data_IF_434790232515
#
_entry.id   IF_434790232515
#
_cell.length_a   1.000
_cell.length_b   1.000
_cell.length_c   1.000
_cell.angle_alpha   90.00
_cell.angle_beta   90.00
_cell.angle_gamma   90.00
#
_symmetry.space_group_name_H-M   'P 1'
#
loop_
_entity.id
_entity.type
_entity.pdbx_description
1 polymer ?
#
# COMPACT_ATOMS: atom_id res chain seq x y z
N UNK A 1 -9.32 27.52 -46.26
CA UNK A 1 -7.55 26.90 -46.05
C UNK A 1 -7.16 26.81 -45.03
N UNK A 2 -7.29 27.71 -43.92
CA UNK A 2 -6.90 27.81 -42.36
C UNK A 2 -7.18 26.43 -41.67
N UNK A 3 -8.75 26.37 -41.61
CA UNK A 3 -8.93 25.00 -41.08
C UNK A 3 -8.61 23.77 -41.57
N UNK A 4 -8.09 23.26 -42.59
CA UNK A 4 -7.77 22.07 -43.74
C UNK A 4 -6.37 22.09 -42.61
N UNK A 5 -5.56 23.14 -43.03
CA UNK A 5 -4.08 22.98 -42.31
C UNK A 5 -3.88 22.88 -40.99
N UNK A 6 -4.86 22.99 -40.19
CA UNK A 6 -5.16 22.83 -38.91
C UNK A 6 -5.38 21.29 -38.29
N UNK A 7 -6.51 20.64 -39.27
CA UNK A 7 -6.49 19.35 -39.43
C UNK A 7 -5.59 18.26 -39.70
N UNK A 8 -4.90 18.81 -40.70
CA UNK A 8 -3.71 18.03 -40.78
C UNK A 8 -2.77 18.17 -39.91
N UNK A 9 -2.24 19.14 -39.08
CA UNK A 9 -1.57 19.28 -38.45
C UNK A 9 -1.67 18.67 -36.76
N UNK A 10 -3.06 18.39 -36.62
CA UNK A 10 -3.78 17.43 -35.68
C UNK A 10 -3.24 15.96 -35.70
N UNK A 11 -3.75 15.68 -37.28
CA UNK A 11 -4.10 14.17 -37.20
C UNK A 11 -1.98 14.05 -37.30
N UNK A 12 -1.19 14.37 -37.49
CA UNK A 12 0.45 14.71 -38.00
C UNK A 12 0.92 14.62 -36.47
N UNK A 13 0.18 15.70 -35.56
CA UNK A 13 1.04 15.79 -34.19
C UNK A 13 0.59 14.19 -33.77
N UNK A 14 -0.60 13.71 -33.68
CA UNK A 14 -1.48 12.41 -32.97
C UNK A 14 -0.73 11.23 -33.92
N UNK A 15 0.00 11.18 -35.03
CA UNK A 15 0.59 10.25 -35.19
C UNK A 15 1.94 10.13 -34.80
N UNK A 16 2.37 11.47 -34.33
CA UNK A 16 3.74 11.79 -34.02
C UNK A 16 3.64 11.23 -32.40
N UNK A 17 2.48 11.48 -32.12
CA UNK A 17 2.61 11.22 -30.54
C UNK A 17 2.28 9.99 -29.94
N UNK A 18 1.83 9.23 -30.77
CA UNK A 18 1.49 8.22 -30.99
C UNK A 18 2.24 7.03 -31.19
N UNK A 19 3.16 7.73 -32.16
CA UNK A 19 4.39 7.35 -32.32
C UNK A 19 5.64 6.72 -31.06
N UNK A 20 5.74 8.22 -30.85
CA UNK A 20 6.34 8.35 -29.42
C UNK A 20 6.43 7.54 -28.33
N UNK A 21 4.92 7.54 -27.99
CA UNK A 21 4.79 6.94 -26.65
C UNK A 21 4.84 5.41 -26.75
N UNK A 22 4.51 4.46 -28.16
CA UNK A 22 4.77 3.02 -28.85
C UNK A 22 6.39 3.07 -28.87
N UNK A 23 7.11 4.20 -29.29
CA UNK A 23 8.89 3.89 -28.99
C UNK A 23 9.17 3.47 -27.53
N UNK A 24 8.25 4.52 -26.50
CA UNK A 24 9.02 4.19 -25.03
C UNK A 24 9.24 3.52 -24.74
N UNK A 25 7.69 2.80 -25.12
CA UNK A 25 7.26 1.52 -24.88
C UNK A 25 7.82 0.32 -25.19
N UNK A 26 8.40 0.38 -26.66
CA UNK A 26 8.87 -0.63 -27.33
C UNK A 26 10.52 -0.51 -26.23
N UNK A 27 10.85 0.64 -26.16
CA UNK A 27 12.63 0.99 -25.84
C UNK A 27 12.22 0.50 -24.22
N UNK A 28 11.44 0.44 -23.62
CA UNK A 28 11.24 -0.04 -22.31
C UNK A 28 11.31 -1.20 -22.18
N UNK A 29 10.41 -1.78 -22.91
CA UNK A 29 10.20 -2.94 -23.08
C UNK A 29 11.88 -4.04 -23.51
N UNK A 30 12.60 -3.49 -24.33
CA UNK A 30 13.92 -4.17 -24.75
C UNK A 30 14.88 -4.22 -23.76
N UNK A 31 14.81 -3.10 -23.22
CA UNK A 31 15.26 -2.85 -21.85
C UNK A 31 15.11 -3.77 -20.85
N UNK A 32 14.02 -3.69 -20.55
CA UNK A 32 14.01 -4.23 -19.12
C UNK A 32 14.68 -5.66 -18.99
N UNK A 33 14.96 -6.10 -17.78
CA UNK A 33 15.62 -6.74 -16.83
C UNK A 33 14.89 -7.25 -16.02
N UNK A 34 14.44 -8.73 -15.90
CA UNK A 34 13.80 -9.62 -15.45
C UNK A 34 14.45 -9.48 -13.79
N UNK A 35 13.90 -9.43 -12.72
CA UNK A 35 13.79 -8.71 -11.69
C UNK A 35 13.15 -8.91 -10.38
N UNK A 36 14.33 -9.49 -9.23
CA UNK A 36 13.37 -9.58 -8.07
C UNK A 36 13.02 -8.79 -7.22
N UNK A 37 11.85 -7.98 -6.78
CA UNK A 37 11.22 -7.06 -5.75
C UNK A 37 11.05 -7.66 -4.61
N UNK A 38 10.87 -6.63 -3.70
CA UNK A 38 10.46 -6.68 -2.46
C UNK A 38 9.20 -5.37 -1.97
N UNK A 39 8.18 -6.01 -1.88
CA UNK A 39 6.98 -5.10 -1.23
C UNK A 39 6.80 -5.32 0.27
N UNK A 40 6.59 -4.00 0.77
CA UNK A 40 6.32 -4.16 2.26
C UNK A 40 4.75 -3.51 2.15
N UNK A 41 4.20 -4.16 2.67
CA UNK A 41 2.30 -3.95 2.93
C UNK A 41 2.00 -4.15 4.49
N UNK A 42 1.12 -3.11 4.81
CA UNK A 42 0.64 -3.38 6.01
C UNK A 42 -0.81 -3.65 5.85
N UNK A 43 -0.98 -4.83 6.59
CA UNK A 43 -2.20 -5.61 6.42
C UNK A 43 -3.04 -6.12 7.65
N UNK A 44 -4.21 -5.84 8.12
CA UNK A 44 -4.63 -6.32 9.61
C UNK A 44 -4.82 -7.60 9.56
N UNK A 45 -3.64 -7.68 10.88
CA UNK A 45 -3.49 -9.02 11.25
C UNK A 45 -4.71 -9.56 12.70
N UNK A 46 -5.64 -9.15 13.36
CA UNK A 46 -6.23 -9.13 13.96
C UNK A 46 -7.40 -8.40 14.33
N UNK A 47 -8.69 -9.07 15.29
CA UNK A 47 -9.03 -7.76 15.81
C UNK A 47 -9.43 -8.08 17.08
N UNK A 48 -10.26 -7.51 18.18
CA UNK A 48 -10.17 -7.76 19.26
C UNK A 48 -11.96 -7.99 19.61
N UNK A 49 -11.80 -8.81 19.91
CA UNK A 49 -13.19 -9.83 20.08
C UNK A 49 -13.35 -10.56 21.54
N UNK A 50 -14.41 -10.29 22.28
CA UNK A 50 -13.99 -11.52 23.23
C UNK A 50 -12.95 -11.46 24.64
N UNK A 51 -12.59 -10.03 24.65
CA UNK A 51 -11.56 -10.17 25.63
C UNK A 51 -9.69 -10.14 25.10
N UNK A 52 -10.08 -10.70 23.72
CA UNK A 52 -8.87 -10.89 23.14
C UNK A 52 -8.67 -10.81 22.12
N UNK A 53 -7.43 -10.39 21.27
CA UNK A 53 -7.61 -10.54 19.86
C UNK A 53 -7.29 -11.98 18.93
N UNK A 54 -8.00 -11.92 18.11
CA UNK A 54 -8.48 -12.94 17.61
C UNK A 54 -8.61 -12.58 15.68
N UNK A 55 -8.13 -13.57 14.94
CA UNK A 55 -8.47 -13.33 13.74
C UNK A 55 -9.49 -14.17 12.62
N UNK A 56 -10.84 -14.18 14.31
CA UNK A 56 -12.07 -14.34 13.60
C UNK A 56 -12.08 -15.53 13.22
N UNK A 57 -11.22 -16.42 13.31
CA UNK A 57 -11.72 -18.17 12.61
C UNK A 57 -10.57 -18.41 11.24
N UNK A 58 -9.89 -17.10 10.86
CA UNK A 58 -9.56 -17.25 9.65
C UNK A 58 -7.65 -17.58 10.10
N UNK A 59 -7.10 -18.68 8.96
CA UNK A 59 -6.06 -18.78 9.29
C UNK A 59 -4.65 -17.85 9.77
N UNK A 60 -3.58 -17.74 10.01
CA UNK A 60 -2.35 -17.00 10.22
C UNK A 60 -2.08 -16.55 8.26
N UNK A 61 -1.94 -17.74 7.43
CA UNK A 61 -1.46 -17.50 6.27
C UNK A 61 -2.78 -16.96 5.03
N UNK A 62 -3.96 -16.66 5.53
CA UNK A 62 -4.97 -16.03 4.67
C UNK A 62 -5.45 -14.46 5.02
N UNK A 63 -3.84 -13.69 4.50
CA UNK A 63 -3.75 -12.69 4.60
C UNK A 63 -4.55 -11.52 4.32
N UNK A 64 -5.51 -11.53 3.53
CA UNK A 64 -6.29 -10.83 3.08
C UNK A 64 -7.69 -10.71 3.45
N UNK A 65 -8.21 -12.35 4.38
CA UNK A 65 -9.51 -12.42 4.73
C UNK A 65 -10.29 -11.20 5.24
N UNK A 66 -9.57 -10.92 6.89
CA UNK A 66 -9.80 -10.44 7.49
C UNK A 66 -10.34 -8.64 7.28
N UNK A 67 -9.06 -8.57 6.27
CA UNK A 67 -9.31 -7.33 5.70
C UNK A 67 -10.80 -7.09 4.81
N UNK A 68 -10.93 -8.39 3.98
CA UNK A 68 -12.09 -7.89 3.52
C UNK A 68 -13.69 -8.11 4.13
N UNK A 69 -13.62 -8.74 5.49
CA UNK A 69 -14.22 -9.13 6.62
C UNK A 69 -14.41 -7.21 7.13
N UNK A 70 -13.64 -6.93 7.44
CA UNK A 70 -13.63 -5.21 7.94
C UNK A 70 -14.19 -4.76 7.22
N UNK A 71 -14.21 -4.41 5.73
CA UNK A 71 -14.51 -3.83 4.88
C UNK A 71 -16.26 -3.97 4.63
N UNK A 72 -16.11 -5.33 4.67
CA UNK A 72 -18.37 -5.68 4.59
C UNK A 72 -18.66 -5.66 5.54
N UNK A 73 -18.19 -5.76 7.08
CA UNK A 73 -19.04 -5.48 8.19
C UNK A 73 -19.05 -3.74 8.39
N UNK A 74 -17.91 -3.39 8.54
CA UNK A 74 -17.92 -2.02 8.59
C UNK A 74 -17.93 -1.05 7.62
N UNK A 75 -17.00 -0.98 6.56
CA UNK A 75 -16.91 -0.23 5.74
C UNK A 75 -15.52 0.61 5.44
N UNK A 76 -14.83 -0.27 6.13
CA UNK A 76 -13.58 0.37 6.35
C UNK A 76 -12.28 -0.47 5.56
N UNK A 77 -11.28 0.28 4.62
CA UNK A 77 -10.37 0.31 4.15
C UNK A 77 -9.24 0.39 4.82
N UNK A 78 -8.21 -0.18 5.24
CA UNK A 78 -6.84 -0.03 5.00
C UNK A 78 -6.38 0.39 3.73
N UNK A 79 -5.20 1.46 3.93
CA UNK A 79 -3.99 2.35 3.25
C UNK A 79 -3.27 2.63 3.71
N UNK A 80 -1.92 1.96 3.81
CA UNK A 80 -0.58 2.15 3.91
C UNK A 80 -0.97 2.80 5.81
N UNK A 81 -1.44 1.87 6.01
CA UNK A 81 -1.77 1.98 7.78
C UNK A 81 -2.59 2.90 8.33
N UNK A 82 -2.99 3.42 7.41
CA UNK A 82 -4.27 4.72 7.70
C UNK A 82 -5.82 3.99 7.01
N UNK A 83 -6.53 4.31 7.96
CA UNK A 83 -8.59 3.98 7.49
C UNK A 83 -8.94 4.85 6.43
N UNK A 84 -9.65 4.09 5.58
CA UNK A 84 -10.15 4.86 4.57
C UNK A 84 -11.55 4.08 4.22
N UNK A 85 -12.78 4.52 4.01
CA UNK A 85 -13.72 4.29 2.95
C UNK A 85 -13.97 3.00 1.79
N UNK A 86 -14.80 2.59 1.89
CA UNK A 86 -14.85 1.75 0.72
C UNK A 86 -16.29 2.69 -0.46
N UNK A 87 -16.31 3.17 -1.16
CA UNK A 87 -17.21 4.00 -1.87
C UNK A 87 -16.92 5.27 -2.38
N UNK A 88 -17.38 5.93 -3.53
CA UNK A 88 -17.21 6.81 -4.31
C UNK A 88 -17.47 8.27 -2.91
N UNK A 89 -16.82 9.18 -2.57
CA UNK A 89 -17.36 10.02 -1.83
C UNK A 89 -18.10 9.78 -0.36
N UNK A 90 -17.85 8.57 0.18
CA UNK A 90 -18.15 8.30 1.69
C UNK A 90 -17.41 8.61 2.47
N UNK A 91 -17.55 9.59 4.10
CA UNK A 91 -17.35 10.12 5.05
C UNK A 91 -17.38 9.35 6.35
N UNK A 92 -16.50 9.28 7.08
CA UNK A 92 -16.48 9.07 8.27
C UNK A 92 -16.71 9.87 9.07
N UNK A 93 -17.57 9.80 9.97
CA UNK A 93 -17.59 10.85 11.28
C UNK A 93 -17.52 9.90 12.65
N UNK A 94 -16.37 10.67 13.46
CA UNK A 94 -15.62 10.26 14.58
C UNK A 94 -16.71 10.92 15.92
N UNK A 95 -16.84 9.95 16.62
CA UNK A 95 -18.10 10.53 17.82
C UNK A 95 -16.74 10.40 18.81
N UNK A 96 -15.62 9.55 18.65
CA UNK A 96 -14.73 9.25 20.22
C UNK A 96 -13.17 9.72 19.25
N UNK A 97 -12.25 9.77 20.18
CA UNK A 97 -10.85 10.06 20.29
C UNK A 97 -10.04 8.57 19.75
N UNK A 98 -9.37 8.68 18.79
CA UNK A 98 -8.93 7.85 18.34
C UNK A 98 -7.76 7.20 19.12
N UNK A 99 -7.63 5.91 19.41
CA UNK A 99 -6.32 5.67 20.46
C UNK A 99 -5.65 4.78 19.24
N UNK A 100 -3.86 5.19 19.62
CA UNK A 100 -3.23 4.14 18.45
C UNK A 100 -2.50 3.68 19.37
N UNK A 101 -2.62 2.02 19.80
CA UNK A 101 -1.06 1.67 20.48
C UNK A 101 0.03 0.98 19.90
N UNK A 102 1.34 1.18 20.03
CA UNK A 102 2.51 0.20 19.80
C UNK A 102 3.29 0.43 20.68
N UNK A 103 4.15 -1.06 20.81
CA UNK A 103 5.21 -1.42 21.96
C UNK A 103 4.33 -1.13 23.24
N UNK A 104 3.28 -1.20 24.01
CA UNK A 104 2.91 -0.63 25.20
C UNK A 104 1.88 0.68 25.31
N UNK A 105 2.88 1.56 24.71
CA UNK A 105 2.73 3.09 24.21
C UNK A 105 1.83 3.08 23.79
N UNK A 106 0.59 4.01 24.50
CA UNK A 106 -0.94 4.76 23.38
C UNK A 106 -0.81 5.99 23.44
N UNK A 107 -1.13 6.82 22.66
CA UNK A 107 -1.57 7.80 22.29
C UNK A 107 -2.99 7.93 22.01
N UNK A 108 -3.32 8.90 22.46
CA UNK A 108 -5.17 9.66 22.02
C UNK A 108 -4.54 10.81 21.29
N UNK A 109 -5.48 10.44 19.82
CA UNK A 109 -5.55 11.91 18.85
C UNK A 109 -7.12 12.17 18.92
N UNK A 110 -6.96 13.72 19.28
CA UNK A 110 -8.19 14.42 19.40
C UNK A 110 -8.97 13.87 18.02
N UNK A 111 -10.13 13.84 18.06
CA UNK A 111 -10.97 13.78 16.71
C UNK A 111 -11.45 14.66 15.90
N UNK A 112 -11.08 16.08 16.55
CA UNK A 112 -11.21 17.46 15.59
C UNK A 112 -9.83 17.48 14.71
N UNK A 113 -8.80 16.68 15.19
CA UNK A 113 -7.43 16.61 14.94
C UNK A 113 -7.29 16.03 13.75
N UNK A 114 -8.18 15.01 13.50
CA UNK A 114 -7.87 14.09 11.96
C UNK A 114 -8.34 14.46 10.79
N UNK A 115 -7.33 14.40 10.34
CA UNK A 115 -7.09 15.20 8.97
C UNK A 115 -8.09 14.56 7.74
N UNK A 116 -8.95 15.07 6.84
CA UNK A 116 -9.14 13.61 5.63
C UNK A 116 -8.90 14.82 4.55
N UNK A 117 -8.14 13.79 3.72
CA UNK A 117 -7.77 13.57 2.30
C UNK A 117 -8.34 13.32 1.32
N UNK A 118 -8.90 13.48 0.22
CA UNK A 118 -9.59 12.60 -0.36
C UNK A 118 -8.87 12.18 -1.61
N UNK A 119 -8.90 10.70 -1.99
CA UNK A 119 -8.10 9.81 -2.64
C UNK A 119 -8.89 10.15 -4.27
N UNK A 120 -7.94 10.27 -5.42
CA UNK A 120 -8.61 10.06 -6.58
C UNK A 120 -9.66 9.01 -7.08
N UNK A 121 -9.54 7.83 -6.79
CA UNK A 121 -10.33 6.77 -6.89
C UNK A 121 -10.78 6.03 -5.42
N UNK A 122 -11.51 6.17 -4.89
CA UNK A 122 -11.50 5.36 -3.76
C UNK A 122 -12.85 5.78 -2.48
N UNK A 123 -12.28 7.57 -2.41
CA UNK A 123 -13.17 7.87 -1.09
C UNK A 123 -12.25 9.06 -0.53
N UNK A 124 -12.17 8.57 1.47
CA UNK A 124 -11.30 9.81 2.07
C UNK A 124 -10.54 8.72 2.88
N UNK A 125 -9.41 9.34 2.80
CA UNK A 125 -8.08 8.96 3.71
C UNK A 125 -7.96 9.16 5.14
N UNK A 126 -7.88 9.18 6.28
CA UNK A 126 -7.66 9.61 7.54
C UNK A 126 -6.20 9.20 7.76
N UNK A 127 -5.47 10.92 7.88
CA UNK A 127 -4.33 10.79 8.59
C UNK A 127 -4.40 11.18 10.16
N UNK A 128 -4.44 10.63 10.67
CA UNK A 128 -4.20 10.50 12.56
C UNK A 128 -2.78 10.98 13.05
N UNK A 129 -2.04 11.18 12.03
CA UNK A 129 -0.66 11.80 12.00
C UNK A 129 0.13 11.16 13.07
N UNK A 130 0.37 9.74 12.92
CA UNK A 130 0.73 8.83 14.38
C UNK A 130 2.16 9.60 14.63
N UNK A 131 2.92 10.65 14.54
CA UNK A 131 4.49 11.32 14.46
C UNK A 131 5.11 10.82 15.70
N UNK A 132 4.32 10.64 17.06
CA UNK A 132 5.38 10.18 18.28
C UNK A 132 5.80 9.04 18.17
N UNK A 133 4.92 7.82 17.28
CA UNK A 133 4.95 6.37 16.91
C UNK A 133 5.58 6.23 16.14
N UNK A 134 6.53 5.78 15.95
CA UNK A 134 7.95 5.18 14.77
C UNK A 134 6.84 3.95 14.35
N UNK A 135 5.44 3.68 13.56
CA UNK A 135 5.15 2.49 13.04
C UNK A 135 5.58 3.12 11.70
N UNK A 136 6.03 2.21 10.60
CA UNK A 136 6.31 2.39 9.48
C UNK A 136 6.43 0.75 8.61
N UNK A 137 6.14 0.76 7.39
CA UNK A 137 6.54 -0.42 7.10
C UNK A 137 7.26 -1.33 7.44
N UNK A 138 8.43 -1.49 8.02
CA UNK A 138 9.54 -2.04 8.19
C UNK A 138 9.34 -2.47 9.86
N UNK A 139 8.44 -1.51 10.44
CA UNK A 139 7.69 -2.49 12.21
C UNK A 139 7.69 -3.70 11.95
N UNK A 140 8.39 -4.27 12.91
CA UNK A 140 7.85 -5.84 12.80
C UNK A 140 6.51 -5.81 14.47
N UNK A 141 6.44 -4.84 15.13
CA UNK A 141 5.58 -5.26 16.42
C UNK A 141 3.87 -4.94 15.59
N UNK A 142 2.83 -5.13 16.48
CA UNK A 142 1.92 -4.68 15.82
C UNK A 142 1.33 -3.56 16.18
N UNK A 143 0.81 -2.26 15.50
CA UNK A 143 -0.31 -1.19 15.72
C UNK A 143 -1.63 -1.43 16.04
N UNK A 144 -1.65 -1.02 17.29
CA UNK A 144 -3.43 -1.40 17.38
C UNK A 144 -4.13 0.22 17.55
N UNK A 145 -5.45 0.16 16.30
CA UNK A 145 -5.38 1.35 16.48
C UNK A 145 -7.56 0.85 16.81
N UNK A 146 -7.82 1.80 17.80
CA UNK A 146 -9.03 2.22 17.74
C UNK A 146 -9.76 2.67 17.93
N UNK A 147 -10.61 3.00 16.86
CA UNK A 147 -11.08 3.73 16.55
C UNK A 147 -12.64 4.59 17.26
N UNK A 148 -13.00 3.69 18.35
CA UNK A 148 -14.43 4.05 18.98
C UNK A 148 -15.41 4.03 17.87
N UNK A 149 -16.39 4.50 18.29
CA UNK A 149 -17.68 4.68 17.26
C UNK A 149 -17.65 5.57 16.47
N UNK A 150 -18.05 5.57 15.30
CA UNK A 150 -17.66 5.52 13.98
C UNK A 150 -19.08 5.37 13.09
N UNK A 151 -19.80 6.68 12.58
CA UNK A 151 -21.08 6.61 10.99
C UNK A 151 -20.05 6.66 9.89
N UNK A 152 -20.39 5.96 8.40
CA UNK A 152 -20.28 6.26 7.58
C UNK A 152 -21.08 6.76 6.71
N UNK A 153 -21.01 8.30 6.39
CA UNK A 153 -21.92 8.72 5.50
C UNK A 153 -21.49 8.99 4.27
N UNK A 154 -22.20 9.03 3.08
CA UNK A 154 -22.12 9.78 1.87
C UNK A 154 -22.28 11.29 2.17
N UNK A 155 -21.90 11.72 1.06
CA UNK A 155 -22.01 13.63 0.81
C UNK A 155 -22.66 14.41 0.81
N UNK A 156 -23.79 13.98 0.67
CA UNK A 156 -24.89 14.21 0.99
C UNK A 156 -25.56 14.14 2.33
N UNK A 157 -24.90 13.66 3.25
CA UNK A 157 -25.36 13.49 4.43
C UNK A 157 -26.42 11.63 4.50
N UNK A 158 -26.87 11.15 3.35
CA UNK A 158 -27.03 10.00 3.71
C UNK A 158 -26.53 8.57 4.71
N UNK A 159 -27.14 7.85 5.33
CA UNK A 159 -26.54 6.91 6.37
C UNK A 159 -26.08 5.75 4.88
N UNK A 160 -24.57 5.42 5.30
CA UNK A 160 -24.09 4.06 4.69
C UNK A 160 -24.11 2.90 5.56
N UNK A 161 -23.44 3.33 7.09
CA UNK A 161 -23.39 2.55 8.11
C UNK A 161 -23.58 3.30 8.73
N UNK A 162 -25.06 2.97 9.82
CA UNK A 162 -25.00 3.29 10.70
C UNK A 162 -23.97 3.48 11.85
N UNK A 163 -24.13 4.80 12.95
CA UNK A 163 -23.36 4.79 13.98
C UNK A 163 -23.16 3.26 15.02
N UNK A 164 -22.10 3.05 15.27
CA UNK A 164 -21.33 1.44 15.66
C UNK A 164 -19.96 1.89 16.26
N UNK A 165 -19.37 1.16 17.37
CA UNK A 165 -18.43 0.75 17.99
C UNK A 165 -17.53 0.11 16.98
N UNK A 166 -16.21 0.30 16.51
CA UNK A 166 -15.39 -0.38 16.03
C UNK A 166 -14.71 -1.12 17.04
N UNK A 167 -14.40 -2.81 17.13
CA UNK A 167 -13.45 -3.22 17.93
C UNK A 167 -12.17 -3.38 17.31
N UNK A 168 -11.40 -2.61 18.67
CA UNK A 168 -9.69 -2.46 18.12
C UNK A 168 -9.44 -3.56 17.01
N UNK A 169 -8.32 -2.73 16.09
CA UNK A 169 -7.85 -3.30 15.05
C UNK A 169 -6.58 -3.44 15.23
N UNK A 170 -5.65 -4.40 15.02
CA UNK A 170 -3.98 -4.61 14.89
C UNK A 170 -3.46 -4.93 13.32
N UNK A 171 -3.19 -4.21 13.42
CA UNK A 171 -2.52 -4.19 12.05
C UNK A 171 -0.74 -4.55 12.24
N UNK A 172 -0.41 -5.66 10.87
CA UNK A 172 1.21 -5.86 11.12
C UNK A 172 1.45 -6.00 9.34
N UNK A 173 3.00 -5.66 9.44
CA UNK A 173 3.85 -5.31 8.16
C UNK A 173 3.96 -6.79 7.75
N UNK A 174 3.72 -6.62 5.99
CA UNK A 174 4.05 -8.31 5.46
C UNK A 174 4.98 -7.79 4.31
N UNK A 175 5.84 -9.14 4.04
CA UNK A 175 6.62 -9.00 3.52
C UNK A 175 6.27 -9.86 2.16
N UNK A 176 6.64 -9.37 0.85
CA UNK A 176 6.12 -10.16 -0.63
C UNK A 176 7.22 -10.09 -1.11
N UNK A 177 7.99 -10.90 -1.90
CA UNK A 177 9.28 -11.42 -2.60
C UNK A 177 8.65 -11.74 -4.00
N UNK A 178 8.54 -11.41 -5.15
CA UNK A 178 8.05 -11.84 -6.38
C UNK A 178 9.11 -11.49 -7.63
N UNK A 179 9.24 -12.01 -8.23
CA UNK A 179 9.73 -12.02 -10.08
C UNK A 179 8.58 -11.38 -10.77
N UNK A 180 9.70 -9.97 -11.23
CA UNK A 180 8.57 -9.10 -12.18
C UNK A 180 9.70 -9.52 -13.81
N UNK A 181 8.67 -10.18 -14.26
CA UNK A 181 8.64 -10.86 -15.76
C UNK A 181 9.54 -9.60 -16.41
N UNK A 182 8.57 -8.71 -16.49
CA UNK A 182 8.09 -7.66 -17.79
C UNK A 182 7.44 -6.33 -16.60
N UNK A 183 8.05 -5.24 -17.26
CA UNK A 183 7.32 -3.71 -16.66
C UNK A 183 6.07 -3.39 -17.34
N UNK A 184 5.36 -4.27 -18.50
CA UNK A 184 3.96 -3.96 -19.03
C UNK A 184 2.75 -5.24 -18.43
N UNK A 185 3.35 -6.37 -17.83
CA UNK A 185 2.30 -7.09 -17.07
C UNK A 185 3.03 -7.29 -15.55
N UNK A 186 2.59 -6.12 -14.75
CA UNK A 186 2.63 -6.13 -13.34
C UNK A 186 2.03 -6.97 -12.63
N UNK A 187 0.94 -7.49 -13.05
CA UNK A 187 0.13 -8.54 -12.52
C UNK A 187 0.38 -9.95 -12.78
N UNK A 188 1.36 -10.38 -13.61
CA UNK A 188 1.80 -11.45 -14.01
C UNK A 188 2.94 -12.04 -13.36
N UNK A 189 3.41 -12.29 -11.91
CA UNK A 189 4.22 -12.27 -10.86
C UNK A 189 4.52 -13.44 -10.25
N UNK A 190 5.33 -14.10 -10.39
CA UNK A 190 6.28 -15.11 -9.46
C UNK A 190 5.73 -14.58 -7.91
N UNK A 191 5.57 -15.36 -7.48
CA UNK A 191 5.50 -14.79 -6.02
C UNK A 191 6.57 -16.12 -5.10
N UNK A 192 7.64 -15.53 -4.74
CA UNK A 192 8.80 -16.76 -3.93
C UNK A 192 7.86 -16.77 -2.09
N UNK A 193 7.64 -15.52 -1.81
CA UNK A 193 7.56 -15.26 -0.41
C UNK A 193 6.01 -13.91 -0.67
N UNK A 194 4.95 -14.68 0.31
CA UNK A 194 4.37 -13.46 0.79
C UNK A 194 3.91 -13.88 2.39
N UNK A 195 4.27 -13.87 3.38
CA UNK A 195 3.68 -13.26 4.58
C UNK A 195 4.17 -12.46 5.63
N UNK A 196 3.89 -12.68 6.89
CA UNK A 196 4.13 -11.49 8.01
C UNK A 196 5.41 -11.31 7.77
N UNK A 197 5.88 -9.93 7.97
CA UNK A 197 7.08 -9.39 8.16
C UNK A 197 8.34 -10.10 9.45
N UNK A 198 7.40 -9.94 10.27
CA UNK A 198 8.05 -11.04 11.58
C UNK A 198 8.09 -12.41 11.54
N UNK A 199 7.58 -12.48 10.60
CA UNK A 199 8.52 -14.55 10.57
C UNK A 199 9.91 -14.44 9.57
N UNK A 200 9.66 -13.68 8.76
CA UNK A 200 10.94 -13.58 8.00
C UNK A 200 12.32 -14.10 8.54
N UNK A 201 13.33 -14.99 8.76
CA UNK A 201 14.11 -15.31 9.77
C UNK A 201 15.73 -15.13 8.32
N UNK A 202 15.17 -14.35 7.29
CA UNK A 202 16.43 -13.92 6.38
C UNK A 202 16.80 -14.94 5.76
N UNK A 203 16.38 -15.97 5.54
CA UNK A 203 16.84 -17.70 5.15
C UNK A 203 15.24 -18.17 4.12
N UNK A 204 15.59 -18.34 2.78
CA UNK A 204 14.77 -18.95 2.08
C UNK A 204 14.25 -20.35 2.41
N UNK A 205 13.66 -20.42 3.50
CA UNK A 205 13.43 -22.14 4.08
C UNK A 205 12.23 -22.29 2.92
N UNK A 206 12.77 -23.34 2.30
CA UNK A 206 11.95 -23.91 0.96
C UNK A 206 11.08 -23.19 0.13
N UNK A 207 11.56 -22.52 -0.36
CA UNK A 207 9.96 -21.91 -1.27
C UNK A 207 9.78 -22.88 -2.32
N UNK A 208 8.67 -23.71 -1.43
CA UNK A 208 7.88 -24.83 -2.23
C UNK A 208 7.06 -23.63 -3.21
N UNK A 209 7.65 -24.27 -4.66
CA UNK A 209 6.95 -24.03 -5.93
C UNK A 209 5.54 -23.32 -5.44
N UNK A 210 5.05 -21.91 -5.56
CA UNK A 210 4.25 -21.55 -6.26
C UNK A 210 4.27 -20.84 -7.50
N UNK A 211 3.90 -21.82 -8.91
CA UNK A 211 3.85 -21.58 -9.75
C UNK A 211 4.61 -21.11 -10.81
N UNK A 212 4.80 -21.48 -12.10
CA UNK A 212 5.36 -22.02 -13.33
C UNK A 212 6.38 -21.06 -13.70
N UNK A 213 7.86 -20.79 -13.20
CA UNK A 213 9.08 -20.72 -14.27
C UNK A 213 10.30 -21.58 -13.50
N UNK A 214 10.61 -22.51 -14.11
CA UNK A 214 11.73 -23.52 -13.59
C UNK A 214 13.23 -22.93 -13.55
N UNK A 215 13.61 -21.44 -14.17
CA UNK A 215 14.65 -20.81 -13.91
C UNK A 215 14.89 -20.33 -12.65
N UNK A 216 14.85 -20.95 -11.65
CA UNK A 216 15.64 -20.53 -10.02
C UNK A 216 16.91 -19.48 -10.28
N UNK A 217 16.77 -18.36 -10.75
CA UNK A 217 17.67 -17.15 -11.02
C UNK A 217 18.04 -16.74 -9.15
N UNK A 218 19.31 -17.17 -8.99
CA UNK A 218 19.67 -17.13 -7.91
C UNK A 218 19.35 -15.64 -6.82
N UNK A 219 18.38 -16.38 -5.75
CA UNK A 219 17.59 -15.10 -5.40
C UNK A 219 19.04 -14.35 -4.70
N UNK A 220 19.30 -12.96 -4.12
CA UNK A 220 20.38 -12.68 -3.55
C UNK A 220 20.56 -12.83 -2.35
N UNK A 221 20.94 -12.96 -1.58
CA UNK A 221 21.31 -13.28 -0.07
C UNK A 221 21.46 -11.75 0.65
N UNK A 222 21.19 -11.03 -0.25
CA UNK A 222 21.51 -9.51 0.43
C UNK A 222 19.98 -9.26 0.79
N UNK A 223 18.66 -9.19 1.24
CA UNK A 223 17.60 -9.25 1.30
C UNK A 223 17.40 -7.78 1.95
N UNK A 224 18.71 -8.13 3.64
CA UNK A 224 18.70 -7.44 4.47
C UNK A 224 19.16 -6.22 3.88
N UNK A 225 19.97 -6.03 3.49
CA UNK A 225 20.49 -4.93 2.33
C UNK A 225 19.64 -3.79 1.94
N UNK A 226 19.24 -5.17 0.77
CA UNK A 226 17.58 -4.20 0.40
C UNK A 226 16.50 -3.45 1.06
N UNK A 227 16.12 -4.04 2.02
CA UNK A 227 15.31 -3.66 3.40
C UNK A 227 16.03 -2.88 4.12
N UNK A 228 17.39 -2.37 4.17
CA UNK A 228 17.87 -1.41 4.78
C UNK A 228 18.72 -0.20 3.81
N UNK A 229 18.11 -0.51 2.62
CA UNK A 229 18.17 0.53 1.50
C UNK A 229 16.91 1.29 1.41
N UNK A 230 16.01 0.51 1.67
CA UNK A 230 14.79 0.84 1.31
C UNK A 230 14.22 1.84 2.46
N UNK A 231 14.80 1.42 3.83
CA UNK A 231 14.63 2.12 5.43
C UNK A 231 15.51 4.01 4.22
N UNK A 232 16.15 3.65 4.36
CA UNK A 232 17.17 5.10 3.69
C UNK A 232 16.55 5.78 3.18
N UNK A 233 15.72 5.19 1.94
CA UNK A 233 15.01 5.98 0.90
C UNK A 233 13.18 6.38 1.68
N UNK A 234 12.93 5.75 2.60
CA UNK A 234 11.80 6.49 3.22
C UNK A 234 11.55 7.09 4.42
N UNK A 235 12.86 7.62 4.53
CA UNK A 235 12.77 8.54 6.02
C UNK A 235 12.58 9.51 5.19
N UNK A 236 12.62 9.72 4.08
CA UNK A 236 12.19 11.25 3.17
C UNK A 236 10.28 11.63 3.66
N UNK A 237 9.97 12.12 4.53
CA UNK A 237 8.83 12.34 5.08
C UNK A 237 7.89 12.75 4.12
N UNK A 238 6.38 12.33 3.06
CA UNK A 238 5.77 12.84 2.73
C UNK A 238 4.99 13.61 3.46
N UNK A 239 5.28 15.10 2.99
CA UNK A 239 4.33 15.74 4.08
C UNK A 239 2.76 16.29 3.27
N UNK A 240 2.02 16.29 3.57
CA UNK A 240 0.65 16.83 2.97
C UNK A 240 0.88 17.62 2.62
N UNK A 241 0.33 17.91 0.72
CA UNK A 241 0.65 19.16 -0.23
C UNK A 241 1.63 19.10 -1.22
N UNK A 242 2.49 18.17 -0.78
CA UNK A 242 3.74 17.97 -1.89
C UNK A 242 3.64 16.75 -2.84
N UNK A 243 4.26 17.54 -3.97
CA UNK A 243 3.78 16.33 -5.58
C UNK A 243 5.40 15.75 -5.34
N UNK A 244 4.55 14.30 -5.48
CA UNK A 244 5.96 12.99 -5.50
C UNK A 244 5.77 12.20 -6.42
N UNK A 245 7.13 11.85 -7.11
CA UNK A 245 6.95 10.87 -8.60
C UNK A 245 7.92 9.75 -7.97
N UNK A 246 7.05 8.65 -8.79
CA UNK A 246 7.87 7.49 -8.16
C UNK A 246 9.14 6.94 -9.07
N UNK A 247 10.24 6.67 -8.12
CA UNK A 247 11.52 6.42 -9.05
C UNK A 247 12.02 4.96 -8.29
N UNK A 248 12.65 4.15 -9.69
CA UNK A 248 13.32 3.00 -9.62
C UNK A 248 14.60 3.14 -9.65
N UNK A 249 14.90 2.62 -8.06
CA UNK A 249 16.62 2.73 -7.93
C UNK A 249 16.52 1.23 -7.88
N UNK A 250 17.55 0.80 -9.21
CA UNK A 250 18.59 -0.43 -9.07
C UNK A 250 20.18 -0.39 -8.59
N UNK A 251 20.03 -1.37 -8.09
CA UNK A 251 21.30 -1.90 -7.51
C UNK A 251 22.40 -2.33 -8.45
N UNK A 252 23.67 -2.64 -8.27
CA UNK A 252 24.37 -3.76 -9.16
C UNK A 252 23.94 -5.29 -9.37
N UNK A 253 23.19 -5.79 -8.51
CA UNK A 253 22.91 -7.01 -8.32
C UNK A 253 21.19 -7.23 -9.19
N UNK A 254 20.78 -6.09 -10.03
CA UNK A 254 19.62 -6.05 -10.79
C UNK A 254 18.26 -6.20 -9.98
N UNK A 255 18.38 -5.32 -8.52
CA UNK A 255 17.44 -5.53 -7.48
C UNK A 255 17.44 -3.93 -7.61
N UNK A 256 15.58 -3.69 -8.02
CA UNK A 256 14.77 -2.26 -8.09
C UNK A 256 14.06 -2.03 -6.81
N UNK A 257 14.18 -1.12 -6.55
CA UNK A 257 13.24 -0.79 -5.22
C UNK A 257 12.32 0.47 -5.95
N UNK A 258 11.11 0.23 -5.64
CA UNK A 258 10.61 1.38 -5.86
C UNK A 258 10.25 2.39 -5.00
N UNK A 259 10.57 3.48 -5.44
CA UNK A 259 10.53 4.72 -4.42
C UNK A 259 9.88 5.63 -4.33
N UNK A 260 10.01 6.76 -3.77
CA UNK A 260 8.81 7.84 -3.89
C UNK A 260 9.69 9.35 -3.37
N UNK A 261 10.19 9.66 -4.64
CA UNK A 261 10.75 11.28 -4.40
C UNK A 261 10.29 12.33 -4.38
N UNK A 262 10.45 13.44 -3.59
CA UNK A 262 9.52 14.53 -3.55
C UNK A 262 9.76 15.31 -5.12
N UNK A 263 8.85 15.96 -5.45
CA UNK A 263 9.17 17.14 -6.73
C UNK A 263 8.84 17.96 -6.51
N UNK A 264 10.45 18.93 -6.45
CA UNK A 264 10.90 20.03 -5.85
C UNK A 264 10.45 20.85 -7.34
N UNK A 265 9.43 21.61 -7.07
CA UNK A 265 8.63 22.96 -8.01
C UNK A 265 9.93 24.00 -8.18
#
# INVERSE_FOLDING_TARGET
MKKVKYIIAIIIFSILFGACSTIIGIYQAANWKPKILVDLDIKVYSIYKDGKFTRDGFKENEIYQLSYKIIDDYGLVLYNGRIATRGEYSKIIFYDDIKVTLNNKTIVIPKDKIKQEKIRYGGYVYDYSISPLEFNEFSTEGLIIDLGSIEIVEKDGKIVKEKRKIPPIMLKNTLKIYWLENAFHPYDIDTYYYYWLDKYKGEFGDVKKIYSNPELVKIPNDIKKIIENKKELSDIEHKIGEEWQGRVITNDTNLSIMTWEKVDK
#
